data_IF_524814271416
#
_entry.id   IF_524814271416
#
_cell.length_a   1.000
_cell.length_b   1.000
_cell.length_c   1.000
_cell.angle_alpha   90.00
_cell.angle_beta   90.00
_cell.angle_gamma   90.00
#
_symmetry.space_group_name_H-M   'P 1'
#
loop_
_entity.id
_entity.type
_entity.pdbx_description
1 polymer ?
#
# COMPACT_ATOMS: atom_id res chain seq x y z
N UNK A 1 20.14 3.74 11.48
CA UNK A 1 18.72 3.19 11.46
C UNK A 1 17.25 3.97 11.58
N UNK A 2 16.88 3.82 10.45
CA UNK A 2 15.65 5.11 10.45
C UNK A 2 14.04 4.36 10.95
N UNK A 3 14.21 3.07 10.55
CA UNK A 3 12.98 2.52 10.85
C UNK A 3 13.27 0.92 11.73
N UNK A 4 12.59 0.54 12.83
CA UNK A 4 12.71 -1.19 12.99
C UNK A 4 11.55 -1.78 12.58
N UNK A 5 11.48 -2.61 12.30
CA UNK A 5 9.90 -3.58 11.43
C UNK A 5 9.87 -4.74 12.36
N UNK A 6 8.67 -4.89 13.32
CA UNK A 6 8.37 -6.88 13.08
C UNK A 6 7.74 -7.20 12.38
N UNK A 7 8.76 -7.81 11.78
CA UNK A 7 7.77 -9.17 10.92
C UNK A 7 6.96 -9.91 11.11
N UNK A 8 5.82 -10.51 10.54
CA UNK A 8 4.86 -11.30 10.82
C UNK A 8 5.05 -12.62 11.35
N UNK A 9 6.61 -13.36 10.77
CA UNK A 9 7.16 -14.23 11.50
C UNK A 9 8.00 -14.04 13.23
N UNK A 10 7.60 -12.70 13.43
CA UNK A 10 8.72 -12.72 14.78
C UNK A 10 10.12 -11.64 14.61
N UNK A 11 10.33 -11.99 13.96
CA UNK A 11 11.84 -11.36 13.22
C UNK A 11 11.92 -10.05 13.13
N UNK A 12 13.22 -9.78 13.50
CA UNK A 12 13.49 -7.90 13.57
C UNK A 12 13.73 -7.41 12.00
N UNK A 13 13.57 -6.88 12.07
CA UNK A 13 14.16 -5.86 10.88
C UNK A 13 14.91 -4.57 10.76
N UNK A 14 15.97 -4.13 10.87
CA UNK A 14 16.20 -2.57 10.57
C UNK A 14 16.55 -1.80 9.04
N UNK A 15 16.18 -1.02 9.16
CA UNK A 15 15.97 -0.07 7.45
C UNK A 15 16.48 1.05 7.39
N UNK A 16 17.68 1.44 6.81
CA UNK A 16 17.91 2.93 6.29
C UNK A 16 17.07 3.14 5.34
N UNK A 17 16.76 4.65 5.26
CA UNK A 17 16.09 5.52 4.13
C UNK A 17 17.47 6.45 3.39
N UNK A 18 17.99 5.89 2.23
CA UNK A 18 18.74 6.84 1.57
C UNK A 18 18.17 7.40 0.16
N UNK A 19 18.51 8.11 -0.22
CA UNK A 19 18.10 8.72 -1.74
C UNK A 19 19.45 8.04 -2.46
N UNK A 20 19.15 7.53 -3.50
CA UNK A 20 19.59 6.18 -4.61
C UNK A 20 20.92 7.14 -5.02
N UNK A 21 21.52 8.34 -4.66
CA UNK A 21 22.77 8.88 -5.12
C UNK A 21 23.56 9.05 -3.85
N UNK A 22 23.28 8.48 -2.63
CA UNK A 22 23.80 8.68 -1.40
C UNK A 22 24.08 7.54 -1.56
N UNK A 23 23.68 6.05 -1.72
CA UNK A 23 23.94 5.41 -1.19
C UNK A 23 25.72 4.61 -1.31
N UNK A 24 26.10 4.97 -2.02
CA UNK A 24 27.54 4.78 -1.94
C UNK A 24 28.39 5.58 -1.31
N UNK A 25 27.71 6.68 -0.44
CA UNK A 25 28.79 7.49 0.76
C UNK A 25 28.58 6.78 1.75
N UNK A 26 27.29 5.83 1.92
CA UNK A 26 27.33 5.46 3.34
C UNK A 26 27.38 3.54 3.29
N UNK A 27 28.01 3.38 2.51
CA UNK A 27 28.63 1.78 1.82
C UNK A 27 28.95 1.00 3.19
N UNK A 28 30.01 2.09 3.78
CA UNK A 28 30.70 1.06 4.89
C UNK A 28 29.93 1.55 6.39
N UNK A 29 29.24 2.57 6.90
CA UNK A 29 27.99 2.38 7.82
C UNK A 29 27.04 1.54 7.60
N UNK A 30 26.46 0.96 6.43
CA UNK A 30 25.53 0.07 6.18
C UNK A 30 25.95 -1.74 6.26
N UNK A 31 27.33 -1.51 5.83
CA UNK A 31 28.30 -2.86 6.08
C UNK A 31 28.17 -2.93 7.44
N UNK A 32 28.76 -2.17 8.53
CA UNK A 32 28.94 -2.29 10.00
C UNK A 32 27.58 -2.78 10.64
N UNK A 33 26.17 -1.79 9.98
CA UNK A 33 24.89 -2.03 10.37
C UNK A 33 24.03 -3.31 10.11
N UNK A 34 24.78 -3.80 9.27
CA UNK A 34 24.61 -5.20 8.07
C UNK A 34 24.93 -6.41 9.50
N UNK A 35 26.47 -6.17 9.97
CA UNK A 35 27.11 -7.04 10.66
C UNK A 35 26.53 -6.79 11.64
N UNK A 36 26.23 -6.08 12.63
CA UNK A 36 25.15 -6.11 13.99
C UNK A 36 24.34 -6.65 13.70
N UNK A 37 23.32 -6.76 12.91
CA UNK A 37 22.37 -6.78 12.82
C UNK A 37 21.94 -8.68 12.40
N UNK A 38 23.19 -8.93 11.74
CA UNK A 38 23.64 -10.61 11.67
C UNK A 38 23.97 -11.23 13.29
N UNK A 39 24.58 -10.30 14.14
CA UNK A 39 24.85 -10.99 15.18
C UNK A 39 23.50 -11.10 16.00
N UNK A 40 22.55 -10.61 16.14
CA UNK A 40 21.64 -10.55 16.66
C UNK A 40 20.60 -11.44 15.98
N UNK A 41 20.23 -11.85 15.10
CA UNK A 41 19.51 -12.81 13.90
C UNK A 41 18.65 -11.57 13.47
N UNK A 42 18.43 -10.39 13.29
CA UNK A 42 18.35 -9.34 12.44
C UNK A 42 18.35 -9.51 11.20
N UNK A 43 17.10 -8.71 10.04
CA UNK A 43 17.74 -8.57 8.47
C UNK A 43 18.07 -7.22 8.68
N UNK A 44 18.60 -6.44 8.00
CA UNK A 44 18.97 -5.35 7.39
C UNK A 44 18.38 -5.13 5.81
N UNK A 45 17.96 -4.21 5.52
CA UNK A 45 17.66 -3.30 4.32
C UNK A 45 17.76 -1.77 4.00
N UNK A 46 18.63 -0.83 2.68
CA UNK A 46 18.45 0.12 2.34
C UNK A 46 16.81 -0.04 1.59
N UNK A 47 16.31 1.11 2.22
CA UNK A 47 15.25 1.89 1.16
C UNK A 47 15.75 2.90 0.44
N UNK A 48 15.33 2.48 -0.78
CA UNK A 48 16.23 3.75 -1.25
C UNK A 48 15.07 4.62 -2.77
N UNK A 49 13.76 4.21 -2.37
CA UNK A 49 12.81 4.65 -3.26
C UNK A 49 11.99 4.16 -3.82
N UNK A 50 10.81 3.91 -3.94
CA UNK A 50 9.45 3.39 -5.13
C UNK A 50 10.42 3.81 -6.23
N UNK A 51 9.80 2.83 -7.57
CA UNK A 51 9.71 3.18 -8.95
C UNK A 51 8.66 4.19 -8.90
N UNK A 52 9.07 5.00 -10.13
CA UNK A 52 8.28 6.29 -9.99
C UNK A 52 6.83 6.22 -10.61
N UNK A 53 6.23 5.32 -10.68
CA UNK A 53 4.91 4.57 -10.99
C UNK A 53 4.20 4.63 -9.84
N UNK A 54 4.89 3.37 -8.91
CA UNK A 54 4.19 2.43 -7.59
C UNK A 54 4.47 4.11 -6.74
N UNK A 55 5.42 5.27 -6.53
CA UNK A 55 5.34 6.55 -6.02
C UNK A 55 4.26 6.98 -6.57
N UNK A 56 4.09 7.71 -7.50
CA UNK A 56 2.23 8.69 -7.69
C UNK A 56 0.92 7.19 -7.26
N UNK A 57 1.12 5.78 -7.87
CA UNK A 57 -0.18 5.51 -7.49
C UNK A 57 -0.25 5.75 -5.68
N UNK A 58 0.92 5.22 -4.37
CA UNK A 58 0.87 5.33 -3.12
C UNK A 58 0.58 6.67 -3.07
N UNK A 59 0.86 8.00 -3.44
CA UNK A 59 0.62 9.65 -3.49
C UNK A 59 -0.63 9.74 -3.70
N UNK A 60 -1.33 8.66 -4.62
CA UNK A 60 -2.89 9.45 -5.15
C UNK A 60 -4.20 8.43 -3.95
N UNK A 61 -2.99 7.30 -3.48
CA UNK A 61 -4.09 6.37 -2.97
C UNK A 61 -3.95 7.50 -1.58
N UNK A 62 -2.77 7.97 -1.25
CA UNK A 62 -2.56 8.79 0.19
C UNK A 62 -3.47 9.91 0.38
N UNK A 63 -4.40 10.25 -0.72
CA UNK A 63 -5.23 11.10 -0.61
C UNK A 63 -6.65 11.30 0.17
N UNK A 64 -6.93 9.22 0.23
CA UNK A 64 -7.83 8.57 0.28
C UNK A 64 -7.96 7.67 1.82
N UNK A 65 -6.45 8.19 2.50
CA UNK A 65 -6.31 7.66 3.94
C UNK A 65 -6.98 8.31 5.06
N UNK A 66 -7.84 8.94 4.69
CA UNK A 66 -8.69 9.89 5.88
C UNK A 66 -9.88 9.05 6.04
N UNK A 67 -10.79 8.83 7.62
CA UNK A 67 -11.41 8.88 8.23
C UNK A 67 -12.90 8.82 7.48
N UNK A 68 -13.16 10.14 6.69
CA UNK A 68 -14.23 10.45 5.90
C UNK A 68 -14.35 9.71 4.79
N UNK A 69 -13.32 8.97 4.01
CA UNK A 69 -13.21 8.16 3.11
C UNK A 69 -13.63 6.96 3.52
N UNK A 70 -13.53 6.30 4.76
CA UNK A 70 -13.58 4.67 5.33
C UNK A 70 -15.55 4.28 5.03
N UNK A 71 -15.44 3.50 4.41
CA UNK A 71 -17.08 2.70 4.16
C UNK A 71 -17.41 2.55 5.41
N UNK A 72 -18.55 2.45 5.09
CA UNK A 72 -19.60 2.05 6.60
C UNK A 72 -19.47 0.70 6.83
N UNK A 73 -20.43 -0.21 7.25
CA UNK A 73 -20.18 -1.74 7.44
C UNK A 73 -20.89 -2.56 6.35
N UNK A 74 -21.91 -1.76 6.12
CA UNK A 74 -22.79 -2.17 4.98
C UNK A 74 -22.24 -1.87 3.48
N UNK A 75 -21.25 -0.92 3.69
CA UNK A 75 -20.94 -0.36 2.17
C UNK A 75 -19.10 -1.45 2.21
N UNK A 76 -18.75 -1.73 3.05
CA UNK A 76 -17.47 -2.93 3.71
C UNK A 76 -17.95 -3.97 2.81
N UNK A 77 -18.88 -4.47 3.65
CA UNK A 77 -19.71 -6.08 3.31
C UNK A 77 -19.84 -5.85 1.39
N UNK A 78 -20.36 -4.93 0.86
CA UNK A 78 -20.69 -4.87 -0.37
C UNK A 78 -19.56 -4.48 -1.26
N UNK A 79 -18.48 -4.24 -0.32
CA UNK A 79 -17.01 -3.82 -1.57
C UNK A 79 -16.56 -5.26 -1.21
N UNK A 80 -16.40 -6.06 -0.13
CA UNK A 80 -15.36 -7.25 -0.21
C UNK A 80 -16.78 -8.21 -1.22
N UNK A 81 -18.12 -8.09 -0.84
CA UNK A 81 -18.27 -9.45 -1.51
C UNK A 81 -18.35 -8.78 -3.64
N UNK A 82 -18.24 -7.56 -3.77
CA UNK A 82 -18.06 -7.05 -5.09
C UNK A 82 -16.62 -7.35 -5.76
N UNK A 83 -15.34 -7.36 -4.88
CA UNK A 83 -14.39 -7.99 -5.26
C UNK A 83 -13.52 -9.12 -5.13
N UNK A 84 -14.57 -10.21 -4.33
CA UNK A 84 -13.79 -11.20 -4.70
C UNK A 84 -13.63 -11.79 -5.51
N UNK A 85 -13.73 -11.72 -6.75
CA UNK A 85 -12.30 -11.27 -7.77
C UNK A 85 -12.35 -10.56 -8.62
N UNK A 86 -11.35 -10.66 -9.29
CA UNK A 86 -10.74 -9.13 -10.04
C UNK A 86 -12.02 -8.74 -10.61
N UNK A 87 -11.65 -7.37 -10.77
CA UNK A 87 -12.97 -6.60 -11.27
C UNK A 87 -12.03 -5.16 -11.46
N UNK A 88 -12.56 -4.63 -12.33
CA UNK A 88 -11.92 -3.01 -12.68
C UNK A 88 -12.79 -2.10 -11.73
N UNK A 89 -11.55 -1.01 -11.32
CA UNK A 89 -12.22 -0.39 -10.26
C UNK A 89 -13.37 0.44 -9.99
N UNK A 90 -13.58 0.94 -11.43
CA UNK A 90 -14.58 1.83 -11.68
C UNK A 90 -16.08 1.25 -11.54
N UNK A 91 -15.70 -0.01 -12.33
CA UNK A 91 -17.24 -1.01 -12.63
C UNK A 91 -17.36 -1.43 -10.93
N UNK A 92 -16.29 -1.77 -9.97
CA UNK A 92 -16.89 -2.10 -8.49
C UNK A 92 -17.35 -1.35 -8.07
N UNK A 93 -16.69 0.25 -8.06
CA UNK A 93 -16.94 1.46 -7.38
C UNK A 93 -18.76 1.54 -7.83
N UNK A 94 -18.98 1.54 -9.07
CA UNK A 94 -20.60 1.49 -9.72
C UNK A 94 -21.45 0.71 -9.29
N UNK A 95 -21.11 -1.08 -9.25
CA UNK A 95 -21.61 -1.81 -8.51
C UNK A 95 -21.98 -1.30 -7.04
N UNK A 96 -21.13 -1.09 -6.31
CA UNK A 96 -21.21 -0.42 -4.89
C UNK A 96 -22.02 0.36 -4.67
N UNK A 97 -21.88 1.26 -5.42
CA UNK A 97 -22.72 2.70 -5.42
C UNK A 97 -24.62 2.02 -5.61
N UNK A 98 -24.39 1.05 -7.17
CA UNK A 98 -26.10 0.73 -6.59
C UNK A 98 -26.62 -0.09 -5.83
N UNK A 99 -25.77 -0.65 -5.06
CA UNK A 99 -26.31 -1.81 -3.76
C UNK A 99 -26.29 -1.03 -2.50
N UNK A 100 -25.41 -0.12 -2.11
CA UNK A 100 -25.72 0.54 -1.19
C UNK A 100 -26.30 1.86 -0.94
N UNK A 101 -27.05 2.32 -2.23
CA UNK A 101 -27.67 3.94 -2.68
C UNK A 101 -26.42 4.84 -2.42
N UNK A 102 -25.18 4.58 -1.83
CA UNK A 102 -24.00 5.86 -1.72
C UNK A 102 -23.82 6.18 -3.23
N UNK A 103 -23.45 7.51 -2.99
CA UNK A 103 -23.05 8.03 -4.47
C UNK A 103 -21.51 7.12 -5.03
N UNK A 104 -21.40 7.91 -6.55
CA UNK A 104 -20.74 7.11 -7.28
C UNK A 104 -19.09 7.80 -6.67
N UNK A 105 -18.93 8.80 -6.35
CA UNK A 105 -18.03 9.85 -5.66
C UNK A 105 -17.23 8.76 -4.40
N UNK A 106 -18.83 8.60 -3.46
CA UNK A 106 -18.17 8.45 -2.49
C UNK A 106 -17.88 6.47 -2.04
N UNK A 107 -18.21 5.94 -3.56
CA UNK A 107 -18.09 4.24 -3.46
C UNK A 107 -16.99 4.33 -3.99
N UNK A 108 -16.62 5.18 -5.11
CA UNK A 108 -14.75 4.93 -5.16
C UNK A 108 -13.90 5.82 -4.19
N UNK A 109 -14.44 6.65 -3.48
CA UNK A 109 -13.20 7.07 -2.08
C UNK A 109 -13.11 5.69 -1.39
N UNK A 110 -14.15 5.19 -1.01
CA UNK A 110 -14.28 4.37 0.12
C UNK A 110 -13.38 2.51 -0.90
N UNK A 111 -13.64 2.64 -2.35
CA UNK A 111 -12.74 1.35 -2.62
C UNK A 111 -10.71 1.66 -2.39
N UNK A 112 -11.04 3.14 -2.65
CA UNK A 112 -9.53 3.90 -2.89
C UNK A 112 -9.25 4.19 -1.30
N UNK A 113 -9.62 3.46 -0.29
CA UNK A 113 -9.28 3.88 1.03
C UNK A 113 -9.28 2.24 1.60
N UNK A 114 -10.14 1.89 1.08
CA UNK A 114 -9.43 0.11 1.27
C UNK A 114 -8.31 -0.54 0.64
N UNK A 115 -8.01 0.06 -0.60
CA UNK A 115 -6.67 -0.07 -1.61
C UNK A 115 -5.77 0.55 -0.50
N UNK A 116 -5.57 1.98 0.12
CA UNK A 116 -4.84 2.40 1.00
C UNK A 116 -4.54 1.55 2.14
N UNK A 117 -5.45 1.28 2.71
CA UNK A 117 -5.33 0.36 3.92
C UNK A 117 -4.98 -0.90 3.34
N UNK A 118 -4.45 -1.74 2.01
CA UNK A 118 -4.29 -2.90 2.02
C UNK A 118 -5.64 -4.24 2.21
N UNK A 119 -6.05 -3.67 2.40
CA UNK A 119 -7.98 -4.37 2.31
C UNK A 119 -8.02 -5.04 1.39
N UNK A 120 -7.92 -4.23 0.06
CA UNK A 120 -7.83 -4.54 -1.23
C UNK A 120 -6.22 -4.17 -1.94
N UNK A 121 -6.16 -4.92 -3.37
CA UNK A 121 -4.92 -5.20 -3.51
C UNK A 121 -5.28 -4.72 -5.65
N UNK A 122 -4.29 -4.46 -5.62
CA UNK A 122 -4.39 -3.67 -6.83
C UNK A 122 -2.53 -3.68 -7.52
N UNK A 123 -2.46 -3.81 -9.17
CA UNK A 123 -1.02 -3.61 -9.24
C UNK A 123 -0.72 -2.46 -9.32
N UNK A 124 0.29 -1.84 -8.41
CA UNK A 124 0.96 -0.42 -7.84
C UNK A 124 1.89 -0.57 -9.23
N UNK A 125 2.60 -1.36 -9.67
CA UNK A 125 3.66 -1.24 -11.02
C UNK A 125 2.80 -0.96 -12.23
N UNK A 126 1.67 -0.50 -12.11
CA UNK A 126 1.38 0.14 -13.85
C UNK A 126 0.37 1.30 -13.05
N UNK A 127 0.11 2.15 -14.21
CA UNK A 127 -0.83 3.64 -13.21
C UNK A 127 -1.85 3.26 -13.08
N UNK A 128 -2.41 3.34 -11.76
CA UNK A 128 -3.72 3.25 -11.32
C UNK A 128 -4.70 4.06 -12.20
N UNK A 129 -5.95 3.52 -12.49
CA UNK A 129 -6.79 4.24 -13.39
C UNK A 129 -8.38 3.35 -13.23
N UNK A 130 -9.72 3.62 -13.67
CA UNK A 130 -10.72 3.06 -13.18
C UNK A 130 -10.84 1.52 -13.95
N UNK A 131 -9.68 1.48 -14.99
CA UNK A 131 -9.83 0.29 -15.55
C UNK A 131 -9.21 -1.06 -14.50
N UNK A 132 -8.05 -0.41 -14.00
CA UNK A 132 -7.67 -0.99 -12.66
C UNK A 132 -8.05 -2.26 -12.36
N UNK A 133 -7.63 -3.75 -12.53
CA UNK A 133 -8.49 -4.67 -11.82
C UNK A 133 -8.00 -4.25 -10.19
N UNK A 134 -8.71 -4.79 -9.74
CA UNK A 134 -8.76 -4.78 -8.05
C UNK A 134 -9.32 -6.06 -7.72
N UNK A 135 -8.88 -6.92 -6.38
CA UNK A 135 -9.49 -7.98 -5.61
C UNK A 135 -9.44 -7.80 -3.90
N UNK A 136 -10.30 -8.22 -3.58
CA UNK A 136 -9.92 -8.32 -2.05
C UNK A 136 -8.66 -9.69 -1.90
#
# INVERSE_FOLDING_TARGET
>A
PDFFVRLRNGDGRLVDVRHRDCVDDAAAQFDLTRRACAEVGWQYAVFTGLDPITEQNVRWLAGYRQDRCAPTDDAFTAIASCFAHPLPLGLGAHRVARSTGVSKDMALANVLHLLWRRQLSANLRTPLSLDSEVSA
#
